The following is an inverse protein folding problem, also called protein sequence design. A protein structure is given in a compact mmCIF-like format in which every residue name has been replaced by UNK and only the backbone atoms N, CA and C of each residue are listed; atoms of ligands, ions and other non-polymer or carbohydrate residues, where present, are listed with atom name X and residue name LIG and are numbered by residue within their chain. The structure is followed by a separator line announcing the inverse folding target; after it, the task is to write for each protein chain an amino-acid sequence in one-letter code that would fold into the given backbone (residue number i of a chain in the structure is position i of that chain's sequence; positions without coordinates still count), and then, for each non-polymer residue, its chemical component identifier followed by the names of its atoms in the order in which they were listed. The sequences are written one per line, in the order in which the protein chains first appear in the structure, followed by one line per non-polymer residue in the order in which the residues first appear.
data_IF_887697459382
#
_entry.id   IF_887697459382
#
_cell.length_a   1.000
_cell.length_b   1.000
_cell.length_c   1.000
_cell.angle_alpha   90.00
_cell.angle_beta   90.00
_cell.angle_gamma   90.00
#
_symmetry.space_group_name_H-M   'P 1'
#
loop_
_entity.id
_entity.type
_entity.pdbx_description
1 polymer ?
#
# COMPACT_ATOMS: atom_id res chain seq x y z
N UNK A 1 26.17 -3.64 -17.42
CA UNK A 1 24.81 -4.18 -18.55
C UNK A 1 24.26 -2.96 -18.86
N UNK A 2 24.63 -2.42 -19.97
CA UNK A 2 24.70 -0.60 -20.36
C UNK A 2 23.35 -0.48 -21.25
N UNK A 3 22.33 -1.93 -21.47
CA UNK A 3 21.06 -1.47 -21.73
C UNK A 3 19.98 -1.99 -20.97
N UNK A 4 20.59 -2.28 -19.88
CA UNK A 4 19.16 -2.60 -19.03
C UNK A 4 18.25 -1.70 -18.44
N UNK A 5 16.93 -1.70 -18.96
CA UNK A 5 16.04 -0.79 -18.78
C UNK A 5 14.97 -0.98 -17.55
N UNK A 6 15.19 -2.50 -17.87
CA UNK A 6 13.96 -3.52 -17.04
C UNK A 6 14.87 -4.18 -16.39
N UNK A 7 14.65 -4.31 -14.96
CA UNK A 7 15.02 -5.07 -13.92
C UNK A 7 13.68 -5.75 -13.30
N UNK A 8 13.02 -6.92 -13.95
CA UNK A 8 11.78 -7.26 -12.85
C UNK A 8 12.70 -9.20 -11.96
N UNK A 9 12.79 -8.94 -11.41
CA UNK A 9 13.31 -10.50 -10.55
C UNK A 9 12.03 -10.48 -9.46
N UNK A 10 11.03 -9.77 -9.45
CA UNK A 10 9.64 -10.27 -8.41
C UNK A 10 9.21 -11.46 -8.21
N UNK A 11 8.83 -11.89 -6.99
CA UNK A 11 7.81 -13.14 -6.78
C UNK A 11 9.11 -14.39 -7.08
N UNK A 12 10.31 -14.04 -6.43
CA UNK A 12 11.07 -15.30 -6.82
C UNK A 12 11.85 -15.69 -5.26
N UNK A 13 11.08 -15.23 -4.34
CA UNK A 13 11.58 -15.66 -2.99
C UNK A 13 13.28 -15.32 -2.86
N UNK A 14 13.56 -14.24 -3.20
CA UNK A 14 15.02 -14.09 -3.21
C UNK A 14 15.34 -13.73 -1.59
N UNK A 15 16.54 -14.24 -1.06
CA UNK A 15 16.71 -13.94 0.22
C UNK A 15 18.32 -13.56 0.35
N UNK A 16 18.39 -12.70 1.58
CA UNK A 16 19.56 -12.04 2.02
C UNK A 16 19.11 -10.16 1.63
N UNK A 17 20.42 -9.45 0.83
CA UNK A 17 20.52 -8.22 1.17
C UNK A 17 20.59 -7.71 -0.53
N UNK A 18 20.02 -6.65 -0.47
CA UNK A 18 20.12 -5.72 -2.24
C UNK A 18 21.49 -5.90 -2.00
N UNK A 19 22.05 -6.16 -3.27
CA UNK A 19 23.60 -6.35 -3.66
C UNK A 19 23.98 -4.48 -3.61
N UNK A 20 25.03 -4.07 -3.04
CA UNK A 20 25.36 -2.32 -3.12
C UNK A 20 25.80 -2.05 -4.67
N UNK A 21 26.31 -3.53 -5.34
CA UNK A 21 26.36 -3.14 -6.59
C UNK A 21 25.22 -2.80 -7.59
N UNK A 22 24.20 -3.54 -7.39
CA UNK A 22 22.79 -2.50 -8.06
C UNK A 22 22.77 -1.19 -8.46
N UNK A 23 24.05 -0.31 -7.69
CA UNK A 23 23.71 1.51 -7.95
C UNK A 23 24.60 1.87 -9.20
N UNK A 24 25.30 -0.41 -9.49
CA UNK A 24 26.32 0.28 -11.36
C UNK A 24 25.39 -0.16 -12.30
N UNK A 25 24.39 0.01 -12.23
CA UNK A 25 23.27 -0.74 -13.25
C UNK A 25 23.61 0.80 -14.53
N UNK A 26 24.65 0.95 -15.28
CA UNK A 26 24.84 2.18 -15.93
C UNK A 26 23.55 2.27 -16.72
N UNK A 27 22.35 1.86 -17.69
CA UNK A 27 21.42 1.96 -18.22
C UNK A 27 20.56 2.82 -17.45
N UNK A 28 20.59 2.64 -16.07
CA UNK A 28 20.06 3.77 -15.51
C UNK A 28 20.43 4.99 -14.95
N UNK A 29 21.78 5.36 -15.37
CA UNK A 29 22.08 6.77 -15.31
C UNK A 29 22.98 7.08 -16.08
N UNK A 30 23.52 6.87 -17.49
CA UNK A 30 23.59 7.67 -18.90
C UNK A 30 22.45 7.92 -19.48
N UNK A 31 22.59 8.90 -20.15
CA UNK A 31 21.55 9.71 -21.38
C UNK A 31 22.44 8.50 -22.65
N UNK A 32 20.95 8.09 -22.92
CA UNK A 32 20.88 7.62 -24.51
C UNK A 32 20.87 8.96 -25.24
N UNK A 33 22.34 9.32 -25.99
CA UNK A 33 22.47 10.26 -26.72
C UNK A 33 21.48 10.00 -28.13
N UNK A 34 21.17 11.12 -28.67
CA UNK A 34 20.45 11.34 -29.89
C UNK A 34 20.39 10.73 -31.16
N UNK A 35 21.32 9.70 -31.70
CA UNK A 35 21.52 8.82 -32.35
C UNK A 35 21.08 7.52 -32.30
N UNK A 36 20.39 6.99 -31.35
CA UNK A 36 20.32 5.79 -30.99
C UNK A 36 18.16 5.51 -31.23
N UNK A 37 17.41 6.52 -31.27
CA UNK A 37 16.55 7.08 -31.35
C UNK A 37 15.12 7.03 -32.31
N UNK A 38 15.98 6.75 -33.83
CA UNK A 38 15.54 6.86 -35.10
C UNK A 38 14.92 5.00 -35.36
N UNK A 39 15.35 4.39 -34.89
CA UNK A 39 14.98 2.93 -34.98
C UNK A 39 14.10 1.72 -34.82
N UNK A 40 14.05 2.00 -33.43
CA UNK A 40 13.41 1.16 -32.59
C UNK A 40 11.93 1.40 -31.74
N UNK A 41 10.45 1.54 -32.77
CA UNK A 41 9.45 1.98 -32.61
C UNK A 41 8.71 0.90 -32.02
N UNK A 42 9.32 0.03 -30.55
CA UNK A 42 8.36 -1.38 -30.75
C UNK A 42 6.99 -0.66 -29.52
N UNK A 43 5.78 -0.91 -29.97
CA UNK A 43 4.50 -0.75 -29.18
C UNK A 43 4.70 -2.16 -28.31
N UNK A 44 4.75 -2.16 -26.93
CA UNK A 44 4.77 -3.14 -25.63
C UNK A 44 3.42 -2.24 -24.55
N UNK A 45 2.02 -3.51 -24.75
CA UNK A 45 1.54 -3.61 -23.34
C UNK A 45 1.93 -3.95 -21.87
N UNK A 46 1.73 -2.79 -21.10
CA UNK A 46 2.38 -3.20 -19.64
C UNK A 46 0.63 -3.87 -18.81
N UNK A 47 0.77 -4.70 -17.93
CA UNK A 47 -0.27 -4.91 -17.06
C UNK A 47 0.44 -4.97 -15.40
N UNK A 48 0.07 -3.99 -15.08
CA UNK A 48 0.78 -4.36 -13.56
C UNK A 48 -0.74 -4.43 -12.19
N UNK A 49 -0.45 -5.11 -11.65
CA UNK A 49 -1.15 -5.70 -10.36
C UNK A 49 -1.11 -5.17 -9.52
N UNK A 50 -1.78 -4.27 -8.97
CA UNK A 50 -1.54 -3.52 -7.41
C UNK A 50 -3.01 -3.55 -6.60
N UNK A 51 -3.30 -4.18 -5.82
CA UNK A 51 -4.18 -4.13 -4.76
C UNK A 51 -5.47 -4.80 -5.48
N UNK A 52 -5.04 -5.57 -6.44
CA UNK A 52 -6.51 -6.34 -6.88
C UNK A 52 -6.94 -5.70 -8.16
N UNK A 53 -6.70 -4.56 -8.04
CA UNK A 53 -6.96 -3.86 -9.85
C UNK A 53 -5.67 -3.87 -10.67
N UNK A 54 -5.85 -3.85 -12.31
CA UNK A 54 -5.30 -4.18 -13.12
C UNK A 54 -5.26 -2.84 -13.88
N UNK A 55 -3.89 -2.62 -13.69
CA UNK A 55 -3.70 -1.19 -14.58
C UNK A 55 -3.07 -1.71 -16.26
N UNK A 56 -3.84 -1.50 -16.96
CA UNK A 56 -3.25 -1.39 -18.39
C UNK A 56 -3.09 -0.12 -18.89
N UNK A 57 -1.57 -0.52 -19.28
CA UNK A 57 -0.64 0.65 -19.96
C UNK A 57 -0.81 0.41 -21.33
N UNK A 58 -1.48 0.90 -22.29
CA UNK A 58 -1.64 1.17 -24.13
C UNK A 58 -1.36 2.38 -24.33
N UNK A 59 -0.21 3.11 -23.93
CA UNK A 59 0.68 4.11 -24.55
C UNK A 59 1.99 3.98 -23.26
N UNK A 60 3.07 2.99 -23.86
CA UNK A 60 4.32 2.94 -22.94
C UNK A 60 5.37 3.30 -23.86
N UNK A 61 5.86 4.47 -24.20
CA UNK A 61 6.94 4.98 -24.12
C UNK A 61 8.06 3.92 -23.38
N UNK A 62 8.72 2.90 -24.05
CA UNK A 62 9.41 2.23 -23.11
C UNK A 62 11.13 3.21 -22.72
N UNK A 63 10.81 4.15 -21.72
CA UNK A 63 12.18 5.15 -21.81
C UNK A 63 11.95 5.17 -20.29
N UNK A 64 10.75 4.55 -19.82
CA UNK A 64 10.39 4.56 -18.15
C UNK A 64 11.68 3.19 -17.85
N UNK A 65 12.61 3.66 -17.31
CA UNK A 65 13.78 2.87 -16.43
C UNK A 65 13.39 2.03 -15.02
N UNK A 66 12.93 0.62 -15.02
CA UNK A 66 11.91 0.22 -13.95
C UNK A 66 12.80 -0.83 -13.58
N UNK A 67 12.55 -0.90 -12.03
CA UNK A 67 13.40 -1.96 -11.27
C UNK A 67 12.20 -2.35 -10.40
N UNK A 68 11.74 -3.77 -10.26
CA UNK A 68 10.95 -4.53 -9.20
C UNK A 68 11.47 -5.65 -8.73
N UNK A 69 11.55 -5.47 -7.40
CA UNK A 69 12.32 -6.64 -6.75
C UNK A 69 11.20 -7.23 -5.70
N UNK A 70 9.69 -7.07 -6.36
CA UNK A 70 8.74 -6.81 -5.08
C UNK A 70 8.70 -8.35 -4.60
N UNK A 71 7.66 -8.74 -3.61
CA UNK A 71 7.08 -10.23 -3.47
C UNK A 71 8.39 -11.25 -3.13
N UNK A 72 9.35 -10.71 -2.49
CA UNK A 72 10.49 -11.78 -2.09
C UNK A 72 10.72 -11.87 -0.32
N UNK A 73 11.28 -12.33 -0.21
CA UNK A 73 12.20 -12.16 0.89
C UNK A 73 13.76 -11.47 1.42
N UNK A 74 13.60 -10.22 0.56
CA UNK A 74 15.01 -9.37 1.23
C UNK A 74 15.16 -8.84 2.39
N UNK A 75 16.08 -8.96 2.43
CA UNK A 75 16.16 -8.28 4.13
C UNK A 75 17.89 -7.26 4.28
N UNK A 76 17.58 -6.86 5.42
CA UNK A 76 18.44 -5.60 5.40
C UNK A 76 18.32 -4.72 5.34
N UNK A 77 19.27 -3.18 4.90
CA UNK A 77 19.21 -1.89 4.17
C UNK A 77 18.69 -1.67 2.77
N UNK A 78 18.33 -0.57 2.82
CA UNK A 78 18.18 -0.26 1.27
C UNK A 78 19.33 0.28 0.58
N UNK A 79 20.08 -0.25 -0.22
CA UNK A 79 21.10 -0.01 -0.39
C UNK A 79 21.43 1.76 -0.97
N UNK A 80 22.11 3.02 -0.32
CA UNK A 80 22.37 3.75 -1.02
C UNK A 80 22.26 4.47 -2.29
N UNK A 81 23.24 2.86 -2.81
CA UNK A 81 23.58 2.59 -4.45
C UNK A 81 22.65 3.03 -5.49
N UNK A 82 21.36 2.16 -4.97
CA UNK A 82 19.82 2.54 -5.95
C UNK A 82 19.70 4.09 -5.72
N UNK A 83 19.93 4.77 -5.08
CA UNK A 83 19.41 6.36 -5.16
C UNK A 83 19.90 7.03 -6.06
N UNK A 84 21.26 5.95 -7.08
CA UNK A 84 22.17 6.86 -7.61
C UNK A 84 21.56 6.77 -8.93
N UNK A 85 20.69 5.73 -9.52
CA UNK A 85 19.96 5.57 -10.21
C UNK A 85 18.81 6.36 -10.83
N UNK A 86 19.66 7.76 -11.20
CA UNK A 86 18.68 9.19 -11.43
C UNK A 86 17.96 9.18 -12.82
N UNK A 87 17.62 7.59 -13.89
CA UNK A 87 16.78 7.75 -14.77
C UNK A 87 15.82 7.21 -14.62
N UNK A 88 15.79 6.17 -13.26
CA UNK A 88 14.66 5.47 -12.71
C UNK A 88 13.40 5.58 -13.10
N UNK A 89 12.15 5.50 -13.48
CA UNK A 89 10.93 6.02 -13.65
C UNK A 89 10.32 5.32 -12.33
N UNK A 90 10.48 3.88 -12.08
CA UNK A 90 9.83 3.16 -11.00
C UNK A 90 10.25 2.19 -10.26
N UNK A 91 10.36 2.19 -9.07
CA UNK A 91 11.08 1.43 -8.23
C UNK A 91 10.22 0.90 -7.40
N UNK A 92 10.10 -0.54 -7.67
CA UNK A 92 9.05 -1.53 -6.27
C UNK A 92 9.70 -1.97 -5.98
N UNK A 93 9.59 -2.08 -4.69
CA UNK A 93 10.66 -2.92 -3.27
C UNK A 93 9.71 -3.13 -2.07
N UNK A 94 7.99 -3.55 -2.74
CA UNK A 94 7.20 -3.59 -1.41
C UNK A 94 7.29 -5.68 -1.19
N UNK A 95 6.51 -6.09 -0.25
CA UNK A 95 6.76 -7.01 0.31
C UNK A 95 7.66 -8.00 0.19
N UNK A 96 8.44 -7.38 1.01
CA UNK A 96 9.80 -7.42 1.21
C UNK A 96 10.10 -7.82 3.28
N UNK A 97 11.24 -7.97 3.57
CA UNK A 97 11.74 -7.84 4.83
C UNK A 97 13.07 -6.35 5.44
N UNK A 98 12.90 -5.73 3.77
CA UNK A 98 13.79 -4.73 4.25
C UNK A 98 13.90 -3.70 5.94
N UNK A 99 14.82 -3.31 5.84
CA UNK A 99 15.03 -2.64 7.63
C UNK A 99 15.40 -1.53 7.63
N UNK A 100 15.64 -0.72 8.72
CA UNK A 100 16.62 0.81 8.77
C UNK A 100 15.65 1.91 7.83
N UNK A 101 16.43 3.04 7.72
CA UNK A 101 15.50 4.27 7.21
C UNK A 101 15.66 4.32 5.70
N UNK A 102 14.93 5.10 5.16
CA UNK A 102 14.43 5.61 3.92
C UNK A 102 15.99 6.30 3.55
N UNK A 103 16.77 5.96 3.13
CA UNK A 103 18.07 7.12 2.25
C UNK A 103 17.53 8.26 2.52
N UNK A 104 18.05 9.63 2.78
CA UNK A 104 17.92 10.70 2.52
C UNK A 104 17.87 10.99 1.04
N UNK A 105 19.03 10.41 0.41
CA UNK A 105 19.46 10.46 -0.94
C UNK A 105 18.15 9.89 -2.07
N UNK A 106 16.78 9.41 -1.14
CA UNK A 106 15.80 9.14 -2.21
C UNK A 106 15.23 10.19 -3.14
N UNK A 107 15.42 11.60 -2.94
CA UNK A 107 15.50 12.65 -2.92
C UNK A 107 15.81 12.85 -4.84
N UNK A 108 17.30 12.30 -4.90
CA UNK A 108 17.82 12.26 -6.42
C UNK A 108 17.16 11.84 -7.27
N UNK A 109 16.60 10.70 -6.94
CA UNK A 109 15.66 10.00 -8.11
C UNK A 109 14.89 10.86 -9.01
N UNK A 110 15.21 12.24 -9.94
CA UNK A 110 14.58 13.13 -9.88
C UNK A 110 13.38 12.68 -10.77
N UNK A 111 13.73 11.65 -11.87
CA UNK A 111 12.80 11.47 -12.58
C UNK A 111 11.69 9.98 -12.33
N UNK A 112 12.02 9.49 -10.66
CA UNK A 112 10.86 8.49 -10.41
C UNK A 112 9.50 9.05 -10.71
N UNK A 113 8.60 8.07 -11.64
CA UNK A 113 6.84 8.10 -10.82
C UNK A 113 6.14 7.45 -10.25
N UNK A 114 7.33 6.18 -10.08
CA UNK A 114 5.87 5.53 -9.03
C UNK A 114 7.14 4.78 -7.77
N UNK A 115 7.19 4.88 -6.74
CA UNK A 115 7.88 4.43 -5.63
C UNK A 115 6.45 3.66 -5.17
N UNK A 116 6.87 2.40 -4.67
CA UNK A 116 6.44 1.60 -3.57
C UNK A 116 7.35 0.74 -2.80
N UNK A 117 7.47 1.09 -1.32
CA UNK A 117 7.77 0.41 0.00
C UNK A 117 7.45 -0.30 0.67
N UNK A 118 6.01 -0.36 0.70
CA UNK A 118 4.94 -0.71 1.36
C UNK A 118 5.50 -2.18 0.97
N UNK A 119 4.87 -2.61 2.67
CA UNK A 119 4.61 -3.98 3.50
C UNK A 119 6.59 -4.44 3.72
N UNK A 120 7.11 -3.74 4.20
CA UNK A 120 8.52 -3.79 4.69
C UNK A 120 8.82 -3.46 6.46
N UNK A 121 9.95 -3.38 6.65
CA UNK A 121 9.74 -3.10 7.50
C UNK A 121 10.98 -1.98 7.65
N UNK A 122 10.65 -0.82 7.19
CA UNK A 122 11.31 0.62 7.54
C UNK A 122 10.88 1.38 8.46
N UNK A 123 12.19 1.94 9.20
CA UNK A 123 12.04 2.30 10.30
C UNK A 123 12.34 4.08 10.09
N UNK A 124 11.89 5.13 11.07
CA UNK A 124 12.45 6.52 11.16
C UNK A 124 11.31 7.19 10.53
N UNK A 125 12.04 8.60 9.88
CA UNK A 125 11.11 9.57 9.52
C UNK A 125 11.11 9.44 7.89
N UNK A 126 10.21 9.59 7.40
CA UNK A 126 9.95 10.30 5.81
C UNK A 126 11.35 11.03 5.49
N UNK A 127 11.88 10.85 4.68
CA UNK A 127 13.29 11.74 4.40
C UNK A 127 12.26 13.21 3.67
N UNK A 128 12.81 14.40 4.50
CA UNK A 128 12.03 15.59 3.49
C UNK A 128 12.62 16.18 2.42
N UNK A 129 13.64 15.51 2.13
CA UNK A 129 14.18 15.64 0.32
C UNK A 129 13.00 14.62 -0.27
N UNK A 130 12.23 13.69 -0.22
CA UNK A 130 11.23 12.83 -1.16
C UNK A 130 10.10 13.94 -1.68
N UNK A 131 10.36 15.35 -0.84
CA UNK A 131 9.52 16.63 -1.27
C UNK A 131 10.34 16.95 -3.11
N UNK A 132 12.04 16.53 -3.33
CA UNK A 132 12.15 17.52 -4.29
C UNK A 132 12.11 16.34 -5.49
N UNK A 133 10.78 15.02 -5.59
CA UNK A 133 10.73 14.22 -6.63
C UNK A 133 9.36 14.72 -7.34
N UNK A 134 9.83 15.89 -8.22
CA UNK A 134 8.38 16.12 -8.79
C UNK A 134 7.83 15.63 -9.98
N UNK A 135 8.08 14.32 -9.70
CA UNK A 135 7.25 13.55 -11.34
C UNK A 135 6.38 12.30 -10.45
N UNK A 136 6.58 12.08 -9.40
CA UNK A 136 6.05 10.85 -8.28
C UNK A 136 4.91 11.09 -8.85
N UNK A 137 4.02 10.23 -9.27
CA UNK A 137 2.50 10.06 -9.15
C UNK A 137 2.09 9.00 -8.07
N UNK A 138 3.16 8.03 -8.09
CA UNK A 138 2.60 6.95 -7.08
C UNK A 138 3.16 6.54 -6.17
N UNK A 139 2.96 6.76 -4.81
CA UNK A 139 3.64 6.91 -3.48
C UNK A 139 2.86 5.71 -3.05
N UNK A 140 3.61 4.62 -2.53
CA UNK A 140 3.49 3.65 -1.36
C UNK A 140 4.07 3.10 -0.29
N UNK A 141 3.72 3.74 0.73
CA UNK A 141 4.32 3.72 2.25
C UNK A 141 3.89 2.48 3.20
N UNK A 142 2.92 2.50 3.29
CA UNK A 142 2.12 1.55 4.11
C UNK A 142 2.59 0.32 4.36
N UNK A 143 2.33 -0.15 5.52
CA UNK A 143 2.84 -1.16 6.57
C UNK A 143 4.24 -1.01 6.60
N UNK A 144 4.37 -0.73 7.24
CA UNK A 144 6.24 -0.36 7.16
C UNK A 144 6.22 0.33 9.29
N UNK A 145 7.43 0.86 9.85
CA UNK A 145 7.44 1.10 11.00
C UNK A 145 7.83 2.13 11.24
N UNK A 146 7.41 3.35 9.84
CA UNK A 146 8.12 5.10 9.98
C UNK A 146 7.26 5.81 11.03
N UNK A 147 7.78 6.95 11.31
CA UNK A 147 7.19 7.49 12.25
C UNK A 147 7.34 9.21 11.95
N UNK A 148 7.36 9.52 13.20
CA UNK A 148 7.46 11.56 12.75
C UNK A 148 6.16 11.85 12.08
N UNK A 149 6.67 13.31 11.32
CA UNK A 149 5.80 14.69 10.61
C UNK A 149 5.45 14.22 9.18
N UNK A 150 4.75 13.53 8.40
CA UNK A 150 4.91 13.56 7.08
C UNK A 150 5.09 14.64 6.61
N UNK A 151 6.20 14.65 5.39
CA UNK A 151 6.32 15.97 4.65
C UNK A 151 5.31 16.71 4.06
N UNK A 152 5.07 18.12 4.20
CA UNK A 152 3.49 18.74 3.91
C UNK A 152 4.20 19.90 2.42
N UNK A 153 4.80 19.37 1.66
CA UNK A 153 5.31 20.14 0.56
C UNK A 153 4.86 19.23 -0.96
N UNK A 154 4.39 19.96 -1.84
CA UNK A 154 4.48 19.46 -3.68
C UNK A 154 3.08 18.30 -3.12
N UNK A 155 3.41 17.33 -4.20
CA UNK A 155 2.21 16.69 -4.07
C UNK A 155 1.96 15.46 -3.10
N UNK A 156 2.90 15.68 -2.17
CA UNK A 156 2.73 15.10 -0.51
C UNK A 156 1.35 15.51 0.03
N UNK A 157 0.87 16.66 -0.22
CA UNK A 157 -0.63 16.93 0.09
C UNK A 157 -2.03 15.99 -0.63
N UNK A 158 -1.48 15.49 -1.49
CA UNK A 158 -2.62 15.37 -2.32
C UNK A 158 -2.46 13.71 -2.24
N UNK A 159 -1.96 13.39 -1.66
CA UNK A 159 -1.54 11.93 -1.71
C UNK A 159 -3.03 11.05 -0.34
N UNK A 160 -3.49 10.14 -0.56
CA UNK A 160 -4.92 9.63 0.64
C UNK A 160 -3.81 8.93 1.85
N UNK A 161 -4.41 8.77 3.03
CA UNK A 161 -4.66 8.32 3.89
C UNK A 161 -3.68 6.72 3.96
N UNK A 162 -4.41 6.25 3.02
CA UNK A 162 -4.55 4.82 2.62
C UNK A 162 -3.09 4.31 2.16
N UNK A 163 -2.35 5.34 2.01
CA UNK A 163 -0.32 5.04 1.60
C UNK A 163 0.63 5.25 2.78
N UNK A 164 0.36 5.68 3.48
CA UNK A 164 0.87 5.22 5.11
C UNK A 164 -0.07 4.65 6.20
N UNK A 165 -1.13 4.25 5.47
CA UNK A 165 -1.62 3.03 6.67
C UNK A 165 -0.72 1.68 7.20
N UNK A 166 -0.72 1.60 8.83
CA UNK A 166 -0.13 0.54 9.43
C UNK A 166 1.52 1.42 9.76
N UNK A 167 1.77 2.44 9.70
CA UNK A 167 3.08 3.11 10.02
C UNK A 167 2.60 3.68 11.38
N UNK A 168 2.08 2.95 12.55
CA UNK A 168 1.67 3.63 13.53
C UNK A 168 2.42 4.73 14.17
N UNK A 169 3.61 5.08 13.93
CA UNK A 169 3.89 6.30 14.26
C UNK A 169 4.26 7.81 13.20
N UNK A 170 3.83 7.55 12.19
CA UNK A 170 3.18 8.93 11.58
C UNK A 170 2.55 9.48 11.98
N UNK A 171 2.60 10.75 11.54
CA UNK A 171 1.27 11.72 11.61
C UNK A 171 1.26 12.90 11.15
N UNK A 172 0.69 13.72 10.75
CA UNK A 172 0.31 14.92 10.03
C UNK A 172 -0.50 14.49 9.15
N UNK A 173 -1.10 15.61 8.45
CA UNK A 173 -2.41 15.77 7.18
C UNK A 173 -1.07 14.41 5.79
N UNK A 174 -2.36 13.49 5.22
CA UNK A 174 -3.40 13.37 5.66
C UNK A 174 -3.56 13.02 6.91
N UNK A 175 -2.71 12.24 7.39
CA UNK A 175 -3.31 11.25 8.94
C UNK A 175 -3.35 12.16 9.98
N UNK A 176 -3.89 12.15 11.60
CA UNK A 176 -3.90 13.32 12.50
C UNK A 176 -2.73 14.04 12.97
N UNK A 177 -3.22 15.03 13.57
CA UNK A 177 -2.04 16.27 13.34
C UNK A 177 -1.04 15.04 14.41
N UNK A 178 0.34 15.53 14.55
CA UNK A 178 1.53 15.55 15.35
C UNK A 178 0.83 15.95 16.83
N UNK A 179 0.52 15.61 17.79
CA UNK A 179 0.51 15.77 19.13
C UNK A 179 1.78 16.11 19.91
N UNK A 180 2.08 17.23 19.86
CA UNK A 180 3.78 17.17 21.10
C UNK A 180 3.69 16.40 22.04
N UNK A 181 4.29 15.41 22.20
CA UNK A 181 4.68 14.55 23.56
C UNK A 181 3.99 15.50 24.87
N UNK A 182 2.50 14.88 25.82
CA UNK A 182 2.83 14.73 26.88
C UNK A 182 1.89 13.65 27.40
N UNK A 183 2.97 12.41 26.97
CA UNK A 183 2.48 11.50 27.92
C UNK A 183 2.45 11.84 29.58
N UNK A 184 1.22 12.23 30.03
CA UNK A 184 1.30 12.00 31.37
C UNK A 184 -0.31 11.54 31.11
N UNK A 185 -0.43 10.17 32.28
CA UNK A 185 -2.11 9.66 32.61
C UNK A 185 -2.58 10.78 33.47
N UNK A 186 -3.39 11.67 32.87
CA UNK A 186 -4.49 12.98 33.52
C UNK A 186 -5.70 11.82 33.77
N UNK A 187 -5.89 11.67 35.33
CA UNK A 187 -7.22 11.09 35.52
C UNK A 187 -8.13 12.39 35.22
N UNK A 188 -9.77 12.53 34.70
CA UNK A 188 -10.33 13.09 33.96
C UNK A 188 -10.68 14.29 35.16
N UNK A 189 -10.55 15.47 35.05
CA UNK A 189 -11.42 16.67 35.51
C UNK A 189 -11.57 17.63 34.57
N UNK A 190 -12.98 17.28 34.73
CA UNK A 190 -14.37 18.27 34.10
C UNK A 190 -13.72 19.41 33.73
N UNK A 191 -14.61 20.27 32.36
CA UNK A 191 -15.43 21.31 32.38
C UNK A 191 -15.76 21.16 31.25
N UNK A 192 -16.47 21.01 30.54
CA UNK A 192 -17.80 21.54 29.47
C UNK A 192 -17.39 22.15 28.90
N UNK A 193 -17.45 21.80 27.17
CA UNK A 193 -18.49 21.66 26.13
C UNK A 193 -18.31 21.46 25.37
N UNK A 194 -19.57 20.86 24.59
CA UNK A 194 -20.61 19.82 23.59
C UNK A 194 -20.28 18.64 23.70
N UNK A 195 -20.65 17.48 25.10
CA UNK A 195 -20.40 16.26 25.23
C UNK A 195 -21.73 15.86 25.00
N UNK A 196 -23.06 16.27 24.78
CA UNK A 196 -24.15 14.98 24.84
C UNK A 196 -23.92 14.64 22.96
N UNK A 197 -23.55 15.24 22.04
CA UNK A 197 -23.39 14.79 21.00
C UNK A 197 -22.51 13.06 20.58
N UNK A 198 -21.56 13.78 21.53
CA UNK A 198 -20.44 12.42 21.26
C UNK A 198 -20.64 10.99 22.27
N UNK A 199 -21.66 11.25 23.49
CA UNK A 199 -22.34 10.00 24.70
C UNK A 199 -23.69 9.69 23.69
N UNK A 200 -24.17 9.89 23.29
CA UNK A 200 -24.83 9.28 22.02
C UNK A 200 -24.62 8.98 20.85
N UNK A 201 -23.57 9.22 20.07
CA UNK A 201 -22.80 8.78 19.36
C UNK A 201 -21.81 7.20 19.18
N UNK A 202 -21.64 7.30 20.91
CA UNK A 202 -21.20 5.88 21.96
C UNK A 202 -22.08 4.99 22.10
N UNK A 203 -23.66 5.87 22.32
CA UNK A 203 -24.51 4.87 22.71
C UNK A 203 -25.10 4.39 21.40
N UNK A 204 -25.03 4.78 20.55
CA UNK A 204 -25.29 4.56 18.86
C UNK A 204 -24.39 3.10 18.50
N UNK A 205 -23.33 3.32 18.50
CA UNK A 205 -22.15 2.23 18.04
C UNK A 205 -22.27 0.82 19.37
N UNK A 206 -22.19 1.34 20.80
CA UNK A 206 -22.43 0.48 21.67
C UNK A 206 -23.81 -0.58 21.22
N UNK A 207 -24.64 -0.14 20.87
CA UNK A 207 -25.90 -0.55 20.80
C UNK A 207 -25.74 -1.37 19.42
N UNK A 208 -25.44 -0.68 18.58
CA UNK A 208 -25.01 -1.27 17.42
C UNK A 208 -24.60 -2.87 17.56
N UNK A 209 -23.57 -2.54 17.86
CA UNK A 209 -22.20 -3.76 18.12
C UNK A 209 -22.60 -5.11 19.40
N UNK A 210 -23.57 -4.80 20.25
CA UNK A 210 -24.71 -5.22 21.34
C UNK A 210 -25.49 -5.98 20.31
N UNK A 211 -26.29 -5.48 19.09
CA UNK A 211 -27.66 -5.81 18.59
C UNK A 211 -26.91 -7.05 17.36
N UNK A 212 -25.48 -6.79 17.05
CA UNK A 212 -25.03 -7.40 16.19
C UNK A 212 -24.39 -8.92 17.06
N UNK A 213 -23.86 -8.55 18.00
CA UNK A 213 -23.35 -10.16 18.70
C UNK A 213 -25.16 -10.91 19.28
N UNK A 214 -25.66 -10.30 19.84
CA UNK A 214 -27.07 -10.98 20.22
C UNK A 214 -27.78 -11.53 19.04
N UNK A 215 -28.18 -10.80 18.07
CA UNK A 215 -28.47 -10.97 16.67
C UNK A 215 -27.85 -12.28 16.06
N UNK A 216 -26.56 -11.95 15.48
CA UNK A 216 -25.70 -13.11 14.81
C UNK A 216 -25.02 -14.02 15.84
N UNK A 217 -25.05 -14.30 17.04
CA UNK A 217 -24.96 -15.58 17.84
C UNK A 217 -26.28 -15.84 18.24
N UNK A 218 -27.28 -15.19 18.16
CA UNK A 218 -28.71 -15.71 18.26
C UNK A 218 -28.85 -16.46 17.33
N UNK A 219 -28.85 -16.28 16.18
CA UNK A 219 -29.21 -17.03 15.33
C UNK A 219 -28.09 -18.47 14.68
N UNK A 220 -27.14 -18.07 14.77
CA UNK A 220 -26.10 -18.64 14.43
C UNK A 220 -25.81 -19.32 14.95
N UNK A 221 -25.80 -19.20 16.63
CA UNK A 221 -25.23 -19.69 17.72
C UNK A 221 -26.36 -21.12 17.94
N UNK A 222 -27.40 -20.79 17.54
CA UNK A 222 -28.75 -21.59 17.95
C UNK A 222 -28.75 -22.92 16.62
N UNK A 223 -28.33 -22.56 15.51
CA UNK A 223 -28.46 -23.14 14.28
C UNK A 223 -26.78 -23.96 14.63
N UNK A 224 -26.24 -24.12 15.46
CA UNK A 224 -24.52 -24.72 15.88
C UNK A 224 -25.16 -25.53 17.04
N UNK A 225 -26.06 -25.56 17.90
CA UNK A 225 -26.32 -25.99 19.25
C UNK A 225 -27.04 -27.22 19.25
N UNK A 226 -28.26 -27.01 18.30
CA UNK A 226 -29.61 -27.56 17.95
C UNK A 226 -29.27 -28.70 16.33
N UNK A 227 -28.98 -29.68 16.51
CA UNK A 227 -28.87 -30.58 15.05
C UNK A 227 -30.15 -30.39 14.80
N UNK A 228 -31.05 -30.98 14.76
CA UNK A 228 -32.22 -30.84 14.62
C UNK A 228 -32.89 -29.33 13.51
N UNK A 229 -32.46 -28.26 14.15
CA UNK A 229 -32.58 -27.20 13.30
C UNK A 229 -31.98 -26.86 12.59
N UNK A 230 -30.57 -27.23 12.74
CA UNK A 230 -29.72 -26.92 11.53
C UNK A 230 -30.53 -28.24 10.12
N UNK A 231 -30.90 -29.04 10.20
CA UNK A 231 -31.23 -29.63 9.14
C UNK A 231 -32.88 -28.97 8.63
N UNK A 232 -33.42 -28.92 9.46
CA UNK A 232 -35.04 -28.17 9.18
C UNK A 232 -34.35 -26.62 8.26
N UNK A 233 -33.46 -26.08 8.58
CA UNK A 233 -33.16 -24.83 7.61
C UNK A 233 -32.75 -25.11 6.47
N UNK A 234 -31.73 -26.20 6.31
CA UNK A 234 -30.99 -26.40 5.32
C UNK A 234 -32.24 -26.93 4.51
N UNK A 235 -32.58 -28.32 4.76
CA UNK A 235 -34.12 -28.29 3.78
C UNK A 235 -34.87 -27.10 3.41
N UNK A 236 -35.16 -26.58 4.16
CA UNK A 236 -36.23 -25.18 3.78
C UNK A 236 -35.15 -24.40 2.95
N UNK A 237 -33.96 -23.93 2.64
CA UNK A 237 -32.95 -23.11 1.87
C UNK A 237 -33.14 -24.18 0.91
N UNK A 238 -32.89 -25.27 0.93
CA UNK A 238 -32.68 -26.53 -0.46
C UNK A 238 -34.01 -25.97 -1.70
N UNK A 239 -35.33 -26.23 -0.26
CA UNK A 239 -36.35 -26.18 -1.13
C UNK A 239 -36.89 -24.49 -1.76
N UNK A 240 -36.58 -23.42 -1.23
CA UNK A 240 -36.49 -23.06 -1.95
C UNK A 240 -35.51 -22.32 -3.14
N UNK A 241 -34.21 -22.34 -2.79
CA UNK A 241 -33.40 -22.65 -3.93
C UNK A 241 -33.83 -23.25 -5.33
N UNK A 242 -34.46 -24.46 -5.23
CA UNK A 242 -35.05 -25.40 -6.21
C UNK A 242 -36.61 -24.57 -6.61
N UNK A 243 -37.46 -23.71 -5.67
CA UNK A 243 -38.01 -23.42 -6.23
C UNK A 243 -37.84 -21.86 -7.24
N UNK A 244 -36.66 -21.13 -6.55
CA UNK A 244 -36.40 -19.78 -7.49
C UNK A 244 -35.71 -20.58 -9.08
N UNK A 245 -34.77 -21.69 -8.77
CA UNK A 245 -34.29 -22.07 -10.40
C UNK A 245 -35.42 -22.95 -11.16
N UNK A 246 -36.85 -23.54 -10.75
CA UNK A 246 -38.00 -23.75 -11.15
C UNK A 246 -38.44 -22.88 -12.10
N UNK A 247 -38.64 -21.31 -11.20
CA UNK A 247 -39.23 -20.05 -11.76
C UNK A 247 -38.24 -20.07 -12.73
N UNK A 248 -36.82 -19.68 -12.81
CA UNK A 248 -36.00 -19.33 -13.95
C UNK A 248 -35.76 -19.85 -15.04
N UNK A 249 -36.01 -21.46 -14.92
CA UNK A 249 -36.31 -22.46 -15.93
C UNK A 249 -37.21 -22.56 -16.88
N UNK A 250 -38.64 -21.86 -15.95
CA UNK A 250 -39.82 -21.86 -16.69
C UNK A 250 -39.88 -20.34 -17.74
N UNK A 251 -38.76 -19.37 -17.29
CA UNK A 251 -38.57 -18.33 -18.12
C UNK A 251 -37.38 -17.95 -19.37
N UNK A 252 -36.67 -19.03 -19.73
CA UNK A 252 -35.84 -19.29 -19.95
C UNK A 252 -36.61 -20.40 -21.68
#
# INVERSE_FOLDING_TARGET
MPSLTDLDISRNSLNGSIPLSMGNLTGFRSDLTNKDTDDYLYQGRLKVVAKGRVLEYNTILYLVNSVDLSDNNLSGEMPVGLTSLTRLGTLNLSMNHLIGNIPAKIGDLERIETLDLSSNKFSGPIPQSMVSLTFLNHLNLSYNNLSGKIPTSNQFETFDASIYEGNAGLCGHPLPNCQGGKETPEVPGGDDEDDDSKLDKLWLIFSIVIGFCFGFWGVCGTLVIKKSWRYAYFNFADKVYAYVLAILKKRS
#
